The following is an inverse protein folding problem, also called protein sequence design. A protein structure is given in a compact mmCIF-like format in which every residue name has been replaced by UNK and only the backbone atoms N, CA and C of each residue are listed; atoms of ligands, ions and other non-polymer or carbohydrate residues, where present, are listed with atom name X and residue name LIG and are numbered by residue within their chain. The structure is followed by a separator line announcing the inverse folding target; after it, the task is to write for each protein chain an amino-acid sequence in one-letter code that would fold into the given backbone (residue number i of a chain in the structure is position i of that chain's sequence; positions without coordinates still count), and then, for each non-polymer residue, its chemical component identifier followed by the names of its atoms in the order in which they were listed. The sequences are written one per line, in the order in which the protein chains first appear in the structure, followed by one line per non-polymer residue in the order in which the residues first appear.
data_IF_341127730149
#
_entry.id   IF_341127730149
#
_cell.length_a   1.000
_cell.length_b   1.000
_cell.length_c   1.000
_cell.angle_alpha   90.00
_cell.angle_beta   90.00
_cell.angle_gamma   90.00
#
_symmetry.space_group_name_H-M   'P 1'
#
loop_
_entity.id
_entity.type
_entity.pdbx_description
1 polymer ?
#
# COMPACT_ATOMS: atom_id res chain seq x y z
N UNK A 1 2.74 18.44 -16.98
CA UNK A 1 1.55 17.59 -16.69
C UNK A 1 1.63 16.86 -15.62
N UNK A 2 2.48 17.21 -14.00
CA UNK A 2 2.43 17.40 -12.94
C UNK A 2 0.91 17.81 -12.34
N UNK A 3 1.00 19.19 -12.38
CA UNK A 3 0.47 19.68 -11.85
C UNK A 3 -1.28 19.72 -11.80
N UNK A 4 -1.93 19.06 -12.80
CA UNK A 4 -3.25 18.31 -13.05
C UNK A 4 -3.09 17.48 -12.41
N UNK A 5 -2.37 16.43 -12.31
CA UNK A 5 -2.57 15.02 -11.86
C UNK A 5 -2.78 15.45 -10.61
N UNK A 6 -1.91 16.24 -9.85
CA UNK A 6 -2.25 16.58 -8.64
C UNK A 6 -3.20 17.49 -7.77
N UNK A 7 -3.60 18.22 -8.54
CA UNK A 7 -5.13 19.01 -8.21
C UNK A 7 -6.13 17.53 -8.75
N UNK A 8 -6.03 16.79 -9.58
CA UNK A 8 -7.59 16.07 -9.87
C UNK A 8 -7.28 15.24 -8.41
N UNK A 9 -6.32 14.60 -7.88
CA UNK A 9 -5.70 13.35 -7.02
C UNK A 9 -6.24 14.27 -5.73
N UNK A 10 -6.07 15.48 -5.16
CA UNK A 10 -6.25 16.51 -4.09
C UNK A 10 -7.96 16.75 -4.83
N UNK A 11 -8.32 17.21 -5.34
CA UNK A 11 -10.09 17.29 -5.75
C UNK A 11 -10.64 15.65 -5.37
N UNK A 12 -9.91 14.77 -6.07
CA UNK A 12 -10.82 13.48 -5.58
C UNK A 12 -10.87 12.90 -3.66
N UNK A 13 -9.80 13.07 -3.55
CA UNK A 13 -9.39 13.25 -2.05
C UNK A 13 -10.33 13.93 -0.83
N UNK A 14 -10.92 15.47 -1.30
CA UNK A 14 -11.61 15.74 -0.87
C UNK A 14 -13.28 15.73 -1.07
N UNK A 15 -13.87 14.60 -1.95
CA UNK A 15 -14.97 13.91 -1.81
C UNK A 15 -14.67 12.67 -1.55
N UNK A 16 -13.97 12.33 -1.44
CA UNK A 16 -13.18 10.60 -0.83
C UNK A 16 -12.10 10.43 -0.28
N UNK A 17 -12.79 10.78 1.04
CA UNK A 17 -11.90 10.70 2.01
C UNK A 17 -11.37 9.24 2.37
N UNK A 18 -10.15 9.11 2.94
CA UNK A 18 -9.43 8.18 2.98
C UNK A 18 -10.36 7.18 4.14
N UNK A 19 -11.40 5.84 3.97
CA UNK A 19 -11.15 4.98 4.59
C UNK A 19 -10.56 5.58 5.85
N UNK A 20 -11.30 4.70 7.10
CA UNK A 20 -10.17 3.86 8.13
C UNK A 20 -9.60 2.31 7.55
N UNK A 21 -8.72 2.24 7.68
CA UNK A 21 -7.42 0.94 7.17
C UNK A 21 -8.38 -0.09 7.80
N UNK A 22 -8.91 -0.11 9.08
CA UNK A 22 -8.76 -1.43 9.97
C UNK A 22 -10.73 -1.79 9.51
N UNK A 23 -11.65 -0.64 9.28
CA UNK A 23 -12.93 -0.64 8.59
C UNK A 23 -13.11 -1.70 6.99
N UNK A 24 -11.76 -0.95 5.96
CA UNK A 24 -11.41 -1.19 5.04
C UNK A 24 -10.98 -3.01 5.04
N UNK A 25 -9.91 -3.22 6.10
CA UNK A 25 -9.43 -4.63 5.80
C UNK A 25 -10.48 -5.53 6.62
N UNK A 26 -11.49 -5.43 7.51
CA UNK A 26 -12.77 -5.96 7.66
C UNK A 26 -13.50 -5.80 6.69
N UNK A 27 -13.87 -4.60 5.80
CA UNK A 27 -15.28 -4.92 4.80
C UNK A 27 -14.93 -5.92 3.56
N UNK A 28 -13.60 -5.88 3.32
CA UNK A 28 -13.22 -6.93 2.39
C UNK A 28 -12.40 -8.18 2.87
N UNK A 29 -12.47 -8.35 4.22
CA UNK A 29 -11.99 -9.71 4.61
C UNK A 29 -10.64 -9.69 4.53
N UNK A 30 -9.88 -8.69 4.56
CA UNK A 30 -8.64 -8.80 4.61
C UNK A 30 -7.75 -9.11 5.57
N UNK A 31 -6.45 -9.69 6.12
CA UNK A 31 -6.11 -10.29 7.30
C UNK A 31 -5.28 -8.47 7.58
N UNK A 32 -5.24 -8.98 9.33
CA UNK A 32 -4.57 -8.26 10.04
C UNK A 32 -3.04 -7.42 9.65
N UNK A 33 -1.94 -8.84 9.50
CA UNK A 33 -0.90 -9.31 9.16
C UNK A 33 -0.88 -9.86 7.57
N UNK A 34 0.51 -9.78 6.90
CA UNK A 34 0.66 -10.89 6.27
C UNK A 34 2.09 -10.88 6.04
N UNK A 35 2.43 -11.97 5.76
CA UNK A 35 3.76 -13.04 5.89
C UNK A 35 4.44 -12.80 4.57
N UNK A 36 5.44 -11.69 4.06
CA UNK A 36 6.06 -11.25 3.17
C UNK A 36 7.25 -11.64 3.19
N UNK A 37 7.54 -12.29 1.82
CA UNK A 37 9.00 -12.69 1.11
C UNK A 37 9.02 -11.72 0.59
N UNK A 38 10.92 -11.45 0.38
CA UNK A 38 11.12 -9.79 -0.36
C UNK A 38 12.24 -10.26 -0.59
N UNK A 39 12.58 -10.22 -1.99
CA UNK A 39 14.23 -10.80 -2.23
C UNK A 39 14.57 -9.32 -3.01
N UNK A 40 15.64 -9.22 -2.59
CA UNK A 40 16.35 -8.00 -3.48
C UNK A 40 17.22 -8.65 -4.94
N UNK A 41 17.32 -8.15 -5.79
CA UNK A 41 17.41 -8.70 -7.17
C UNK A 41 18.83 -7.98 -7.43
N UNK A 42 19.94 -8.38 -8.07
CA UNK A 42 21.27 -8.11 -8.44
C UNK A 42 21.22 -6.54 -9.34
N UNK A 43 19.80 -6.31 -9.90
CA UNK A 43 19.84 -5.11 -10.66
C UNK A 43 19.30 -4.09 -9.67
N UNK A 44 19.01 -3.99 -8.42
CA UNK A 44 18.40 -3.23 -7.59
C UNK A 44 17.08 -3.28 -7.28
N UNK A 45 16.46 -4.28 -7.77
CA UNK A 45 14.65 -4.47 -7.34
C UNK A 45 14.86 -5.10 -6.62
N UNK A 46 13.38 -4.51 -5.09
CA UNK A 46 12.64 -5.71 -4.45
C UNK A 46 11.71 -6.19 -5.49
N UNK A 47 11.50 -7.53 -5.07
CA UNK A 47 10.07 -8.22 -5.41
C UNK A 47 9.75 -8.80 -4.42
N UNK A 48 8.15 -8.55 -3.86
CA UNK A 48 7.67 -8.98 -2.79
C UNK A 48 6.87 -10.12 -3.33
N UNK A 49 6.78 -11.10 -2.66
CA UNK A 49 5.61 -12.02 -2.66
C UNK A 49 4.93 -12.79 -1.18
N UNK A 50 3.53 -12.78 -1.49
CA UNK A 50 3.05 -13.38 -0.21
C UNK A 50 2.23 -14.83 0.03
N UNK A 51 2.80 -15.38 1.12
CA UNK A 51 2.17 -17.27 1.09
C UNK A 51 0.95 -16.48 1.79
N UNK A 52 0.18 -15.71 2.59
CA UNK A 52 -0.90 -15.43 2.52
C UNK A 52 -1.98 -15.00 1.21
N UNK A 53 -1.43 -14.70 0.03
CA UNK A 53 -1.89 -14.00 -1.10
C UNK A 53 -1.20 -14.79 -1.96
N UNK A 54 -1.85 -15.78 -2.34
CA UNK A 54 -1.17 -16.82 -3.36
C UNK A 54 -1.23 -16.16 -4.98
N UNK A 55 -0.56 -15.97 -5.16
CA UNK A 55 -0.55 -14.89 -6.81
C UNK A 55 -0.10 -13.48 -6.43
N UNK A 56 0.09 -12.97 -5.01
CA UNK A 56 0.53 -11.56 -5.40
C UNK A 56 1.85 -11.55 -5.46
N UNK A 57 2.45 -10.69 -6.36
CA UNK A 57 3.60 -10.56 -7.16
C UNK A 57 3.76 -8.95 -6.96
N UNK A 58 4.51 -8.46 -6.75
CA UNK A 58 5.03 -6.87 -7.01
C UNK A 58 6.96 -6.76 -6.71
N UNK A 59 6.58 -5.71 -7.32
CA UNK A 59 8.34 -5.02 -7.86
C UNK A 59 8.45 -3.38 -7.51
N UNK A 60 9.85 -2.82 -6.85
CA UNK A 60 10.13 -1.44 -6.74
C UNK A 60 11.45 -1.70 -6.59
N UNK A 61 12.12 0.31 -7.31
CA UNK A 61 13.06 0.04 -6.80
C UNK A 61 13.66 0.57 -5.64
N UNK A 62 12.92 1.17 -4.87
CA UNK A 62 13.04 1.86 -3.15
C UNK A 62 12.11 1.50 -2.35
N UNK A 63 12.50 1.69 -1.27
CA UNK A 63 11.28 1.41 -0.07
C UNK A 63 10.04 2.31 -0.31
N UNK A 64 10.02 3.57 -0.48
CA UNK A 64 8.70 4.27 -0.75
C UNK A 64 7.85 3.83 -1.70
N UNK A 65 8.36 3.29 -3.07
CA UNK A 65 7.35 2.87 -4.07
C UNK A 65 7.12 1.10 -3.87
N UNK A 66 8.06 0.32 -2.47
CA UNK A 66 7.64 -0.90 -2.34
C UNK A 66 6.78 -0.58 -1.43
N UNK A 67 6.48 0.41 -0.67
CA UNK A 67 4.92 0.49 -0.21
C UNK A 67 3.82 0.77 -0.64
N UNK A 68 3.74 1.72 -2.01
CA UNK A 68 2.84 1.96 -2.70
C UNK A 68 2.21 0.85 -3.65
N UNK A 69 3.53 0.27 -4.06
CA UNK A 69 3.30 -0.88 -5.37
C UNK A 69 2.86 -2.51 -4.35
N UNK A 70 3.08 -2.48 -2.74
CA UNK A 70 2.54 -3.63 -2.32
C UNK A 70 1.25 -2.97 -2.06
N UNK A 71 0.74 -1.43 -1.92
CA UNK A 71 -0.90 -1.44 -1.30
C UNK A 71 -1.26 -1.70 -2.64
N UNK A 72 -1.23 -0.80 -3.43
CA UNK A 72 -2.12 -1.31 -4.70
C UNK A 72 -2.48 -2.97 -5.45
N UNK A 73 -1.42 -3.56 -4.79
CA UNK A 73 -1.63 -5.21 -5.36
C UNK A 73 -2.16 -5.71 -4.47
N UNK A 74 -2.03 -5.53 -2.80
CA UNK A 74 -2.98 -6.07 -2.26
C UNK A 74 -4.67 -5.69 -2.46
N UNK A 75 -4.68 -4.07 -2.32
CA UNK A 75 -6.07 -3.66 -2.99
C UNK A 75 -6.82 -4.41 -4.04
N UNK A 76 -5.85 -4.57 -4.92
CA UNK A 76 -6.45 -5.21 -6.64
C UNK A 76 -6.47 -6.55 -6.47
N UNK A 77 -6.31 -7.41 -5.38
CA UNK A 77 -6.04 -8.75 -4.61
C UNK A 77 -7.38 -8.63 -4.27
N UNK A 78 -7.92 -7.76 -3.55
CA UNK A 78 -9.37 -8.01 -2.99
C UNK A 78 -10.25 -7.50 -3.33
N UNK A 79 -10.17 -7.16 -4.63
CA UNK A 79 -11.10 -5.67 -5.52
C UNK A 79 -11.50 -4.96 -4.79
N UNK A 80 -10.71 -3.66 -4.49
CA UNK A 80 -11.15 -2.33 -3.10
C UNK A 80 -10.59 -1.89 -4.10
N UNK A 81 -12.18 -1.27 -4.31
CA UNK A 81 -11.96 0.36 -5.53
C UNK A 81 -10.90 1.32 -4.74
N UNK A 82 -10.03 2.03 -5.18
CA UNK A 82 -8.92 2.95 -4.92
C UNK A 82 -9.74 4.22 -3.98
N UNK A 83 -11.35 4.53 -4.46
CA UNK A 83 -11.48 5.50 -3.73
C UNK A 83 -11.89 5.55 -1.94
N UNK A 84 -11.86 3.85 -1.84
CA UNK A 84 -11.79 3.70 -0.48
C UNK A 84 -10.57 4.05 0.33
N UNK A 85 -10.04 3.47 -0.43
CA UNK A 85 -8.12 3.09 0.51
C UNK A 85 -7.28 3.20 -0.68
N UNK A 86 -5.91 4.03 -0.21
CA UNK A 86 -4.32 3.85 -0.94
C UNK A 86 -2.93 3.13 -0.37
N UNK A 87 -3.69 2.83 1.04
CA UNK A 87 -2.69 2.42 1.81
C UNK A 87 -3.76 1.89 2.94
N UNK A 88 -3.82 0.43 3.51
CA UNK A 88 -4.02 -0.34 4.24
C UNK A 88 -3.06 -1.19 4.96
N UNK A 89 -1.55 -1.06 4.92
CA UNK A 89 -0.89 -1.30 5.57
C UNK A 89 0.25 -0.70 5.77
N UNK A 90 0.67 0.08 6.51
CA UNK A 90 1.77 1.26 6.74
C UNK A 90 2.87 0.33 7.31
N UNK A 91 3.38 -0.68 7.57
CA UNK A 91 4.29 -1.50 7.99
C UNK A 91 4.24 -3.45 7.40
N UNK A 92 5.65 -3.14 6.61
CA UNK A 92 5.78 -4.56 6.21
C UNK A 92 7.11 -5.24 6.94
N UNK A 93 7.03 -5.97 7.26
CA UNK A 93 8.03 -7.53 7.63
C UNK A 93 8.54 -7.84 7.15
N UNK A 94 9.72 -7.16 6.66
CA UNK A 94 10.94 -8.22 5.95
C UNK A 94 12.02 -8.91 6.69
N UNK A 95 11.74 -10.39 7.38
CA UNK A 95 12.29 -11.23 8.22
C UNK A 95 13.05 -10.38 9.06
N UNK A 96 14.29 -9.69 9.43
CA UNK A 96 14.83 -9.21 10.61
C UNK A 96 14.59 -7.82 10.07
N UNK A 97 13.82 -7.20 9.32
CA UNK A 97 13.80 -6.00 9.06
C UNK A 97 12.79 -5.27 8.77
N UNK A 98 11.96 -4.21 9.17
CA UNK A 98 10.79 -3.16 9.20
C UNK A 98 10.34 -2.72 8.91
N UNK A 99 10.52 -2.15 7.55
CA UNK A 99 9.98 -0.80 7.05
C UNK A 99 8.54 -0.39 7.40
N UNK A 100 8.32 0.70 8.34
CA UNK A 100 7.06 1.64 8.63
C UNK A 100 7.52 2.45 7.38
N UNK A 101 6.34 2.85 6.87
CA UNK A 101 5.83 4.02 6.44
C UNK A 101 5.23 5.03 7.28
N UNK A 102 6.25 5.98 7.48
CA UNK A 102 5.90 7.27 7.54
C UNK A 102 5.32 8.25 6.92
N UNK A 103 3.89 7.71 6.65
CA UNK A 103 3.50 9.21 5.65
C UNK A 103 3.66 9.89 6.67
N UNK A 104 3.92 11.33 6.20
CA UNK A 104 3.92 12.60 6.32
C UNK A 104 2.26 12.76 6.88
N UNK A 105 1.96 12.99 8.40
CA UNK A 105 0.59 12.91 8.50
C UNK A 105 0.34 13.67 7.70
N UNK A 106 -0.75 13.33 6.56
CA UNK A 106 -1.90 13.80 6.09
C UNK A 106 -3.28 13.63 7.23
N UNK A 107 -3.01 13.74 8.61
CA UNK A 107 -3.96 13.25 9.14
C UNK A 107 -3.93 14.76 9.42
N UNK A 108 -4.74 15.74 8.61
CA UNK A 108 -5.07 17.09 9.32
C UNK A 108 -5.60 16.83 11.08
N UNK A 109 -5.05 17.37 11.67
CA UNK A 109 -5.31 17.37 13.09
C UNK A 109 -6.61 18.47 13.03
N UNK A 110 -7.89 17.66 13.91
CA UNK A 110 -9.16 18.42 14.08
C UNK A 110 -8.86 19.61 14.30
#
# INVERSE_FOLDING_TARGET
MNELKELTEKAFRFLYPHKNPMLVKREYGMPETLNLNIRLTEDGWFVVTSSDLPGLITQARNHQELIEMFNDAVLTYFDVPRKEADIVYDRLNMGNQVIQYRAKAQTQAA
#
